data_IF_463659356603
#
_entry.id   IF_463659356603
#
_cell.length_a   1.000
_cell.length_b   1.000
_cell.length_c   1.000
_cell.angle_alpha   90.00
_cell.angle_beta   90.00
_cell.angle_gamma   90.00
#
_symmetry.space_group_name_H-M   'P 1'
#
loop_
_entity.id
_entity.type
_entity.pdbx_description
1 polymer ?
#
# COMPACT_ATOMS: atom_id res chain seq x y z
N UNK A 1 -41.44 -18.84 7.78
CA UNK A 1 -40.39 -19.12 8.78
C UNK A 1 -39.44 -17.89 7.78
N UNK A 2 -39.48 -16.76 8.46
CA UNK A 2 -38.23 -16.05 7.76
C UNK A 2 -36.91 -16.28 7.47
N UNK A 3 -36.48 -16.52 6.49
CA UNK A 3 -35.02 -16.53 6.26
C UNK A 3 -33.83 -15.72 7.23
N UNK A 4 -33.37 -16.16 8.10
CA UNK A 4 -32.72 -15.72 8.63
C UNK A 4 -31.66 -15.13 7.67
N UNK A 5 -31.44 -13.31 7.31
CA UNK A 5 -30.47 -12.81 6.65
C UNK A 5 -29.68 -12.67 7.54
N UNK A 6 -28.67 -13.44 6.96
CA UNK A 6 -27.26 -13.85 7.72
C UNK A 6 -26.68 -12.48 7.89
N UNK A 7 -26.18 -11.96 8.84
CA UNK A 7 -25.44 -10.46 8.99
C UNK A 7 -24.59 -10.62 8.50
N UNK A 8 -24.95 -9.53 7.34
CA UNK A 8 -23.32 -9.25 6.92
C UNK A 8 -22.84 -8.54 7.66
N UNK A 9 -21.47 -9.61 7.76
CA UNK A 9 -20.43 -9.21 8.87
C UNK A 9 -19.27 -8.10 8.01
N UNK A 10 -19.17 -7.41 8.05
CA UNK A 10 -18.11 -6.22 7.28
C UNK A 10 -17.03 -7.12 7.48
N UNK A 11 -16.41 -6.86 5.48
CA UNK A 11 -14.98 -6.92 5.59
C UNK A 11 -14.53 -5.84 6.17
N UNK A 12 -13.01 -6.50 6.85
CA UNK A 12 -12.19 -5.57 7.35
C UNK A 12 -10.58 -5.71 6.16
N UNK A 13 -10.16 -4.11 5.90
CA UNK A 13 -9.10 -4.39 5.46
C UNK A 13 -7.53 -3.28 5.87
N UNK A 14 -6.39 -3.96 5.50
CA UNK A 14 -5.73 -3.21 6.09
C UNK A 14 -4.10 -3.13 5.01
N UNK A 15 -3.97 -1.62 4.82
CA UNK A 15 -2.97 -1.26 4.21
C UNK A 15 -1.63 -1.28 5.07
N UNK A 16 -0.10 -1.88 5.18
CA UNK A 16 1.02 -1.42 5.80
C UNK A 16 1.87 -1.44 4.69
N UNK A 17 3.04 -0.44 4.74
CA UNK A 17 4.35 -0.79 3.93
C UNK A 17 4.89 -1.60 4.78
N UNK A 18 5.75 -2.49 3.84
CA UNK A 18 6.53 -3.61 4.42
C UNK A 18 8.23 -3.59 4.36
N UNK A 19 8.53 -3.08 2.89
CA UNK A 19 9.55 -2.91 2.32
C UNK A 19 10.09 -1.22 1.70
N UNK A 20 11.19 -1.43 1.72
CA UNK A 20 11.95 -0.20 0.76
C UNK A 20 11.34 1.20 1.93
N UNK A 21 12.47 2.19 1.96
CA UNK A 21 12.99 3.39 2.87
C UNK A 21 12.66 4.60 1.38
N UNK A 22 11.61 5.71 2.24
CA UNK A 22 11.21 6.05 3.21
C UNK A 22 9.82 5.34 3.83
N UNK A 23 9.69 5.58 5.33
CA UNK A 23 8.05 5.10 5.29
C UNK A 23 7.43 5.89 4.90
N UNK A 24 6.18 5.79 4.44
CA UNK A 24 5.14 7.04 3.98
C UNK A 24 3.77 6.55 4.80
N UNK A 25 2.43 7.84 4.90
CA UNK A 25 1.84 7.89 5.16
C UNK A 25 0.82 7.23 4.15
N UNK A 26 -0.17 6.07 4.73
CA UNK A 26 -0.45 5.87 4.37
C UNK A 26 -2.33 6.11 4.23
N UNK A 27 -3.06 7.16 3.92
CA UNK A 27 -4.19 8.17 4.47
C UNK A 27 -5.26 6.53 3.82
N UNK A 28 -6.04 6.27 4.76
CA UNK A 28 -7.56 5.84 4.44
C UNK A 28 -7.17 4.19 4.71
N UNK A 29 -6.08 4.00 5.31
CA UNK A 29 -4.94 2.25 5.39
C UNK A 29 -6.35 1.80 5.44
N UNK A 30 -7.45 1.19 6.58
CA UNK A 30 -8.20 1.01 6.79
C UNK A 30 -9.20 0.66 5.55
N UNK A 31 -8.98 0.91 4.25
CA UNK A 31 -10.29 1.31 3.34
C UNK A 31 -9.87 0.14 2.41
N UNK A 32 -10.75 -0.74 1.28
CA UNK A 32 -10.02 -1.12 0.18
C UNK A 32 -9.12 -0.41 -0.83
N UNK A 33 -9.34 0.72 -0.75
CA UNK A 33 -8.89 2.17 -1.61
C UNK A 33 -8.07 2.67 -0.73
N UNK A 34 -6.74 3.00 -0.60
CA UNK A 34 -5.93 3.70 0.27
C UNK A 34 -4.70 4.22 -0.52
N UNK A 35 -4.24 5.88 -0.02
CA UNK A 35 -3.64 6.64 -1.14
C UNK A 35 -2.48 6.96 -0.21
N UNK A 36 -0.96 6.77 -0.89
CA UNK A 36 0.02 7.44 0.29
C UNK A 36 0.91 8.32 -0.84
N UNK A 37 0.90 9.30 -0.17
CA UNK A 37 1.90 10.50 -1.17
C UNK A 37 3.72 10.10 -1.50
N UNK A 38 3.69 10.33 -2.92
CA UNK A 38 5.31 9.74 -2.83
C UNK A 38 6.05 10.81 -2.59
N UNK A 39 7.53 10.02 -1.89
CA UNK A 39 8.33 11.00 -1.35
C UNK A 39 8.85 11.35 -2.35
N UNK A 40 9.59 13.20 -1.60
CA UNK A 40 10.33 14.15 -2.20
C UNK A 40 11.44 13.46 -2.41
N UNK A 41 12.70 14.00 -3.71
CA UNK A 41 13.65 13.71 -3.74
C UNK A 41 14.76 14.02 -3.15
N UNK A 42 14.30 14.52 -2.20
CA UNK A 42 15.32 15.27 -1.02
C UNK A 42 15.15 13.74 -0.13
N UNK A 43 14.07 12.83 0.08
CA UNK A 43 14.09 11.65 1.20
C UNK A 43 14.07 10.72 0.63
N UNK A 44 14.65 10.19 -0.93
CA UNK A 44 15.30 9.34 -1.44
C UNK A 44 16.58 9.45 -2.21
N UNK A 45 17.60 8.58 -2.23
CA UNK A 45 19.32 8.16 -3.10
C UNK A 45 18.42 7.38 -4.19
N UNK A 46 18.67 7.86 -4.78
CA UNK A 46 17.87 7.16 -6.36
C UNK A 46 16.52 6.18 -6.12
N UNK A 47 16.65 5.71 -7.48
CA UNK A 47 15.51 4.81 -7.60
C UNK A 47 15.33 3.90 -6.61
N UNK A 48 13.89 4.16 -5.41
CA UNK A 48 13.56 3.13 -4.59
C UNK A 48 12.22 2.20 -4.81
N UNK A 49 11.80 0.93 -4.04
CA UNK A 49 11.22 0.17 -4.14
C UNK A 49 10.57 0.33 -2.92
N UNK A 50 9.55 0.76 -2.92
CA UNK A 50 8.34 0.41 -1.54
C UNK A 50 7.47 -0.46 -1.61
N UNK A 51 7.48 -1.47 -1.20
CA UNK A 51 6.44 -2.57 -0.89
C UNK A 51 5.41 -2.79 -0.05
N UNK A 52 4.69 -2.53 -0.31
CA UNK A 52 2.94 -2.11 0.56
C UNK A 52 2.17 -3.80 0.85
N UNK A 53 1.56 -4.15 1.78
CA UNK A 53 1.22 -5.15 1.82
C UNK A 53 -0.56 -5.29 2.10
N UNK A 54 -1.40 -5.51 1.60
CA UNK A 54 -2.95 -5.77 1.63
C UNK A 54 -3.62 -6.90 2.46
N UNK A 55 -3.74 -6.76 3.59
CA UNK A 55 -4.74 -7.67 4.52
C UNK A 55 -6.22 -7.42 4.61
N UNK A 56 -6.99 -8.38 3.65
CA UNK A 56 -8.28 -8.32 3.97
C UNK A 56 -8.56 -9.66 4.78
N UNK A 57 -9.83 -9.55 5.65
CA UNK A 57 -10.31 -10.34 6.49
C UNK A 57 -12.11 -10.28 6.47
N UNK A 58 -12.70 -11.58 5.71
CA UNK A 58 -13.64 -11.70 5.18
C UNK A 58 -14.56 -11.80 7.12
N UNK A 59 -16.37 -11.73 6.73
CA UNK A 59 -16.85 -11.50 7.52
C UNK A 59 -17.05 -12.87 8.62
N UNK A 60 -16.22 -14.20 7.87
CA UNK A 60 -16.06 -15.44 8.83
C UNK A 60 -14.97 -15.26 9.74
N UNK A 61 -13.68 -14.49 9.63
CA UNK A 61 -12.46 -14.06 10.04
C UNK A 61 -11.41 -14.82 9.17
N UNK A 62 -11.76 -15.48 8.28
CA UNK A 62 -10.68 -15.99 7.11
C UNK A 62 -9.65 -14.71 7.00
N UNK A 63 -8.25 -14.72 6.69
CA UNK A 63 -7.70 -13.59 6.35
C UNK A 63 -6.61 -14.29 4.77
N UNK A 64 -6.70 -13.31 3.83
CA UNK A 64 -6.17 -13.22 2.65
C UNK A 64 -5.15 -12.18 2.93
N UNK A 65 -3.97 -12.23 2.17
CA UNK A 65 -3.13 -11.47 1.91
C UNK A 65 -2.45 -11.05 0.51
N UNK A 66 -2.50 -9.67 0.26
CA UNK A 66 -1.29 -9.54 -0.88
C UNK A 66 -0.50 -8.19 -1.02
N UNK A 67 0.43 -8.67 -1.90
CA UNK A 67 1.75 -7.41 -1.76
C UNK A 67 1.47 -6.95 -3.26
N UNK A 68 2.55 -5.33 -3.31
CA UNK A 68 2.55 -5.14 -4.07
C UNK A 68 3.61 -3.76 -3.82
N UNK A 69 4.36 -4.05 -4.97
CA UNK A 69 5.95 -2.78 -5.07
C UNK A 69 5.43 -1.82 -6.20
N UNK A 70 5.68 -0.94 -5.61
CA UNK A 70 5.75 0.40 -6.15
C UNK A 70 7.52 1.00 -6.63
N UNK A 71 8.26 1.29 -7.49
CA UNK A 71 8.96 1.87 -7.91
C UNK A 71 8.97 3.23 -8.50
N UNK A 72 9.60 4.25 -7.22
CA UNK A 72 9.84 5.73 -6.77
C UNK A 72 10.93 5.89 -7.83
N UNK A 73 11.06 6.54 -8.84
CA UNK A 73 12.24 7.22 -9.72
C UNK A 73 12.40 8.27 -9.54
N UNK A 74 13.84 8.68 -8.89
CA UNK A 74 14.67 9.80 -9.30
C UNK A 74 14.45 10.36 -10.21
N UNK A 75 13.31 11.55 -10.38
CA UNK A 75 13.86 12.40 -11.83
C UNK A 75 15.15 12.81 -12.11
N UNK A 76 15.86 12.74 -11.16
CA UNK A 76 17.64 13.59 -11.34
C UNK A 76 18.48 12.97 -11.75
N UNK A 77 18.11 11.65 -12.10
CA UNK A 77 19.35 10.85 -12.98
C UNK A 77 19.50 10.73 -14.32
N UNK A 78 18.81 11.51 -14.71
CA UNK A 78 18.38 11.86 -16.33
C UNK A 78 19.42 12.94 -17.23
N UNK A 79 20.55 14.01 -16.46
CA UNK A 79 21.44 14.68 -16.38
C UNK A 79 22.95 14.53 -16.79
N UNK A 80 23.22 13.30 -16.05
CA UNK A 80 24.92 12.91 -16.04
C UNK A 80 25.26 12.21 -17.31
N UNK A 81 25.26 12.68 -18.20
CA UNK A 81 25.74 12.21 -19.46
C UNK A 81 26.44 13.19 -20.13
N UNK A 82 27.26 14.07 -20.11
CA UNK A 82 28.80 14.28 -21.46
C UNK A 82 29.40 15.28 -20.63
N UNK A 83 30.73 15.08 -20.63
CA UNK A 83 31.61 16.71 -20.36
C UNK A 83 32.05 17.01 -21.15
#
# INVERSE_FOLDING_TARGET
MEGIVSPMIPITTRWEQTGGEPDVDIMDSESPISTFAVPGCDEIDGDTTLTFRLTVIDGQGVTDVASADFVVTDAVAADEEEG
#
